data_IF_446386172194
#
_entry.id   IF_446386172194
#
_cell.length_a   1.000
_cell.length_b   1.000
_cell.length_c   1.000
_cell.angle_alpha   90.00
_cell.angle_beta   90.00
_cell.angle_gamma   90.00
#
_symmetry.space_group_name_H-M   'P 1'
#
loop_
_entity.id
_entity.type
_entity.pdbx_description
1 polymer ?
#
# COMPACT_ATOMS: atom_id res chain seq x y z
N UNK A 1 -40.31 14.18 11.47
CA UNK A 1 -38.97 13.46 12.65
C UNK A 1 -37.76 13.71 11.78
N UNK A 2 -37.16 14.01 12.36
CA UNK A 2 -35.60 14.31 11.97
C UNK A 2 -35.34 12.78 12.76
N UNK A 3 -34.71 12.03 11.55
CA UNK A 3 -33.52 11.33 12.13
C UNK A 3 -31.96 11.99 12.18
N UNK A 4 -31.53 11.69 13.83
CA UNK A 4 -30.18 12.09 14.10
C UNK A 4 -29.45 11.06 13.40
N UNK A 5 -29.08 11.59 12.31
CA UNK A 5 -27.55 11.03 11.86
C UNK A 5 -26.37 10.86 13.26
N UNK A 6 -26.58 9.80 13.39
CA UNK A 6 -24.99 9.03 14.45
C UNK A 6 -23.89 10.07 13.68
N UNK A 7 -23.52 10.62 14.70
CA UNK A 7 -22.46 11.77 14.39
C UNK A 7 -21.24 10.01 15.37
N UNK A 8 -20.49 9.33 14.12
CA UNK A 8 -19.86 8.74 14.79
C UNK A 8 -18.29 9.54 15.51
N UNK A 9 -18.75 9.44 16.63
CA UNK A 9 -17.31 10.47 17.81
C UNK A 9 -16.27 9.28 17.20
N UNK A 10 -15.62 10.12 16.27
CA UNK A 10 -14.03 10.12 15.63
C UNK A 10 -13.21 10.04 17.30
N UNK A 11 -12.89 9.04 17.98
CA UNK A 11 -11.88 8.80 18.70
C UNK A 11 -10.12 9.73 18.67
N UNK A 12 -10.60 10.69 19.04
CA UNK A 12 -9.22 11.19 18.40
C UNK A 12 -8.51 10.72 19.63
N UNK A 13 -7.16 10.07 19.47
CA UNK A 13 -6.14 10.27 20.65
C UNK A 13 -5.18 10.56 20.74
N UNK A 14 -4.94 11.61 21.03
CA UNK A 14 -3.88 12.65 21.27
C UNK A 14 -2.88 12.41 22.00
N UNK A 15 -1.76 12.25 21.38
CA UNK A 15 -0.69 11.82 22.09
C UNK A 15 0.51 13.09 22.11
N UNK A 16 0.28 14.07 23.35
CA UNK A 16 1.71 14.89 23.43
C UNK A 16 2.89 14.47 24.29
N UNK A 17 2.81 13.34 24.63
CA UNK A 17 3.71 12.27 25.65
C UNK A 17 5.11 11.86 24.82
N UNK A 18 6.05 11.76 25.40
CA UNK A 18 7.35 10.85 24.61
C UNK A 18 6.97 9.44 25.02
N UNK A 19 7.05 8.76 24.04
CA UNK A 19 6.61 7.34 24.29
C UNK A 19 7.41 6.28 23.42
N UNK A 20 7.70 5.55 24.32
CA UNK A 20 8.65 4.09 23.48
C UNK A 20 8.07 2.89 23.67
N UNK A 21 7.75 2.08 22.45
CA UNK A 21 7.62 0.62 22.33
C UNK A 21 6.64 0.78 21.74
N UNK A 22 6.30 -0.55 21.51
CA UNK A 22 4.71 -1.49 20.35
C UNK A 22 3.65 -0.70 20.74
N UNK A 23 3.27 -0.22 19.91
CA UNK A 23 1.59 0.20 20.02
C UNK A 23 0.72 0.11 18.74
N UNK A 24 0.08 -1.16 19.03
CA UNK A 24 -1.02 -1.45 17.71
C UNK A 24 -2.78 -1.68 18.29
N UNK A 25 -3.03 -0.87 17.51
CA UNK A 25 -4.78 -0.60 17.36
C UNK A 25 -5.49 -1.50 16.57
N UNK A 26 -6.50 -2.17 17.15
CA UNK A 26 -7.06 -2.99 16.38
C UNK A 26 -8.43 -2.71 15.21
N UNK A 27 -8.79 -1.55 16.17
CA UNK A 27 -10.22 -1.04 15.82
C UNK A 27 -9.86 0.42 15.41
N UNK A 28 -10.72 0.91 14.14
CA UNK A 28 -10.08 1.87 13.49
C UNK A 28 -10.14 3.06 14.32
N UNK A 29 -8.97 3.81 14.53
CA UNK A 29 -8.88 4.90 15.50
C UNK A 29 -8.12 6.24 14.86
N UNK A 30 -8.95 7.29 14.94
CA UNK A 30 -8.08 8.41 14.72
C UNK A 30 -6.83 9.03 15.59
N UNK A 31 -5.62 8.77 15.50
CA UNK A 31 -4.25 8.78 16.30
C UNK A 31 -3.67 9.72 15.63
N UNK A 32 -3.55 11.16 16.76
CA UNK A 32 -2.49 12.20 16.35
C UNK A 32 -1.57 12.01 17.44
N UNK A 33 -0.20 12.18 16.76
CA UNK A 33 0.84 12.38 18.03
C UNK A 33 1.65 13.35 17.40
N UNK A 34 1.70 14.71 18.79
CA UNK A 34 2.47 15.65 18.64
C UNK A 34 3.64 15.42 19.44
N UNK A 35 3.75 14.46 20.36
CA UNK A 35 5.48 14.56 20.90
C UNK A 35 6.11 13.68 20.27
N UNK A 36 6.76 12.72 21.37
CA UNK A 36 7.94 12.04 20.82
C UNK A 36 7.41 10.36 20.82
N UNK A 37 7.67 9.53 19.59
CA UNK A 37 7.68 8.05 19.42
C UNK A 37 8.58 7.29 18.91
N UNK A 38 8.86 6.21 19.45
CA UNK A 38 9.81 5.67 19.12
C UNK A 38 9.51 3.96 19.65
N UNK A 39 9.62 3.45 18.68
CA UNK A 39 9.34 1.43 18.44
C UNK A 39 8.47 1.28 17.04
N UNK A 40 7.09 0.62 17.62
CA UNK A 40 6.71 0.49 16.13
C UNK A 40 5.05 0.66 16.32
N UNK A 41 4.45 1.54 15.38
CA UNK A 41 3.11 1.67 15.67
C UNK A 41 2.37 0.77 14.55
N UNK A 42 1.29 0.23 14.78
CA UNK A 42 0.09 -0.59 14.12
C UNK A 42 -1.07 0.35 13.99
N UNK A 43 -1.70 1.04 13.21
CA UNK A 43 -3.04 1.21 13.36
C UNK A 43 -3.58 0.89 12.31
N UNK A 44 -5.13 0.99 12.11
CA UNK A 44 -6.29 0.76 11.69
C UNK A 44 -7.09 2.25 11.54
N UNK A 45 -6.93 3.10 10.52
CA UNK A 45 -7.78 4.65 10.37
C UNK A 45 -6.39 5.59 10.03
N UNK A 46 -7.33 6.29 10.35
CA UNK A 46 -6.23 7.86 9.91
C UNK A 46 -4.78 7.94 11.65
N UNK A 47 -3.91 8.01 10.89
CA UNK A 47 -2.90 8.70 11.79
C UNK A 47 -2.45 10.17 11.37
N UNK A 48 -1.84 10.99 12.13
CA UNK A 48 -1.76 12.37 11.96
C UNK A 48 -0.39 12.65 12.75
N UNK A 49 0.81 13.03 12.61
CA UNK A 49 1.85 13.65 12.88
C UNK A 49 2.22 15.04 12.74
N UNK A 50 1.46 15.76 13.89
CA UNK A 50 1.40 16.71 14.54
C UNK A 50 2.50 17.74 13.88
N UNK A 51 3.27 18.71 13.61
CA UNK A 51 4.22 19.19 12.92
C UNK A 51 5.44 19.64 14.24
N UNK A 52 5.09 19.39 15.10
CA UNK A 52 6.31 19.30 16.74
C UNK A 52 6.92 18.00 16.73
N UNK A 53 6.16 16.76 16.39
CA UNK A 53 5.91 15.60 16.59
C UNK A 53 7.76 14.87 15.82
N UNK A 54 8.12 14.20 16.76
CA UNK A 54 9.35 13.52 16.62
C UNK A 54 8.87 11.72 16.42
N UNK A 55 8.83 11.09 15.25
CA UNK A 55 8.66 9.70 15.12
C UNK A 55 9.81 9.02 14.96
N UNK A 56 10.20 8.20 15.47
CA UNK A 56 11.67 7.37 15.23
C UNK A 56 10.81 5.67 14.84
N UNK A 57 10.45 5.14 14.15
CA UNK A 57 9.32 4.30 14.53
C UNK A 57 9.50 4.02 13.06
N UNK A 58 8.64 2.05 13.47
CA UNK A 58 7.97 1.59 11.81
C UNK A 58 6.47 1.70 12.11
N UNK A 59 6.29 2.33 11.20
CA UNK A 59 4.73 3.22 10.78
C UNK A 59 3.90 2.04 9.56
N UNK A 60 3.15 1.60 10.55
CA UNK A 60 1.54 0.66 9.54
C UNK A 60 0.39 1.04 9.62
N UNK A 61 -0.04 1.88 8.74
CA UNK A 61 -1.53 2.29 9.00
C UNK A 61 -2.33 2.41 7.70
N UNK A 62 -3.76 2.71 7.83
CA UNK A 62 -4.37 2.87 6.38
C UNK A 62 -4.25 4.33 5.91
N UNK A 63 -4.52 5.05 6.55
CA UNK A 63 -3.76 6.52 6.01
C UNK A 63 -3.15 7.67 7.01
N UNK A 64 -1.91 8.21 6.40
CA UNK A 64 -1.25 8.36 7.22
C UNK A 64 -1.17 10.13 6.65
N UNK A 65 -0.98 10.87 7.76
CA UNK A 65 -0.92 12.48 7.40
C UNK A 65 0.19 12.68 8.66
N UNK A 66 1.36 13.31 7.72
CA UNK A 66 2.93 13.52 8.18
C UNK A 66 3.25 15.07 8.01
N UNK A 67 3.08 15.94 9.45
CA UNK A 67 3.33 17.51 9.35
C UNK A 67 5.00 17.84 9.96
N UNK A 68 5.10 16.27 10.70
CA UNK A 68 6.34 16.71 11.87
C UNK A 68 7.63 15.90 11.32
N UNK A 69 8.93 15.25 12.09
CA UNK A 69 9.73 14.95 11.58
C UNK A 69 9.37 13.45 11.46
N UNK A 70 9.56 12.37 10.53
CA UNK A 70 9.59 11.09 11.03
C UNK A 70 11.07 10.09 10.27
N UNK A 71 11.66 9.27 10.90
CA UNK A 71 12.69 8.13 10.57
C UNK A 71 12.13 7.00 10.80
N UNK A 72 12.82 5.86 9.50
CA UNK A 72 12.00 5.00 9.82
C UNK A 72 11.39 4.12 8.56
N UNK A 73 10.54 3.55 8.75
CA UNK A 73 9.74 2.48 7.29
C UNK A 73 8.39 3.35 7.80
N UNK A 74 7.64 3.46 6.91
CA UNK A 74 6.09 4.21 6.47
C UNK A 74 5.53 2.92 5.89
N UNK A 75 4.42 2.59 5.91
CA UNK A 75 3.49 1.80 5.49
C UNK A 75 2.32 2.23 5.42
N UNK A 76 1.90 3.08 4.22
CA UNK A 76 0.19 3.50 4.62
C UNK A 76 -0.67 2.36 3.47
N UNK A 77 -1.58 1.86 3.52
CA UNK A 77 -2.29 1.13 3.09
C UNK A 77 -3.57 1.61 1.74
N UNK A 78 -4.14 3.00 2.22
CA UNK A 78 -4.24 3.46 1.38
C UNK A 78 -3.70 4.70 0.79
N UNK A 79 -3.17 5.85 1.75
CA UNK A 79 -2.93 7.09 0.96
C UNK A 79 -1.74 7.47 2.32
N UNK A 80 -0.61 8.27 1.89
CA UNK A 80 0.02 8.74 3.00
C UNK A 80 0.23 10.14 2.01
N UNK A 81 0.19 11.44 3.04
CA UNK A 81 0.21 13.26 2.69
C UNK A 81 1.35 13.41 3.44
N UNK A 82 2.28 14.00 3.08
CA UNK A 82 3.08 14.56 3.92
C UNK A 82 2.76 16.29 3.54
N UNK A 83 2.30 17.42 4.53
CA UNK A 83 2.14 18.25 5.01
C UNK A 83 3.36 18.97 5.13
N UNK A 84 3.63 20.51 4.71
CA UNK A 84 4.69 21.55 5.02
C UNK A 84 4.17 21.40 6.68
N UNK A 85 5.56 21.83 7.33
CA UNK A 85 6.97 21.49 7.29
C UNK A 85 7.69 20.14 7.22
N UNK A 86 6.79 18.94 6.77
CA UNK A 86 6.94 17.21 7.07
C UNK A 86 8.43 17.11 6.26
N UNK A 87 9.51 16.33 7.34
CA UNK A 87 10.64 15.44 6.88
C UNK A 87 10.46 13.99 7.04
N UNK A 88 10.64 13.60 5.99
CA UNK A 88 10.43 12.32 6.22
C UNK A 88 11.70 11.51 5.89
N UNK A 89 12.89 11.10 6.84
CA UNK A 89 13.87 10.31 6.71
C UNK A 89 13.73 8.82 6.41
N UNK A 90 13.75 7.95 5.72
CA UNK A 90 13.66 6.21 5.59
C UNK A 90 12.93 5.72 4.61
N UNK A 91 12.44 4.79 4.72
CA UNK A 91 11.67 4.03 3.53
C UNK A 91 10.01 4.30 3.54
N UNK A 92 9.14 4.52 2.46
CA UNK A 92 7.76 4.61 2.35
C UNK A 92 7.17 3.56 1.32
N UNK A 93 6.20 3.39 1.92
CA UNK A 93 5.46 2.29 0.76
C UNK A 93 4.62 3.13 0.94
N UNK A 94 3.57 2.73 -0.28
CA UNK A 94 1.95 3.59 -0.31
C UNK A 94 1.51 3.34 -1.56
N UNK A 95 0.14 3.12 -1.81
CA UNK A 95 -0.33 2.78 -2.94
C UNK A 95 -0.88 4.42 -4.01
N UNK A 96 -1.21 5.47 -2.85
CA UNK A 96 -0.99 7.20 -3.26
C UNK A 96 -0.25 8.25 -2.64
N UNK A 97 0.30 8.75 -2.89
CA UNK A 97 1.69 9.98 -2.15
C UNK A 97 1.00 11.20 -2.77
N UNK A 98 0.76 12.17 -1.86
CA UNK A 98 0.96 13.25 -1.95
C UNK A 98 1.90 14.22 -0.80
N UNK A 99 2.30 15.16 -1.50
CA UNK A 99 3.74 16.19 -1.23
C UNK A 99 3.07 17.38 -1.43
N UNK A 100 2.79 17.81 -0.23
CA UNK A 100 2.62 19.69 -0.16
C UNK A 100 4.09 20.38 -0.43
N UNK A 101 3.82 21.54 -1.06
CA UNK A 101 5.12 22.43 -1.41
C UNK A 101 6.15 22.57 0.09
N UNK A 102 7.05 22.71 -0.07
CA UNK A 102 7.98 22.30 1.44
C UNK A 102 8.01 21.08 2.03
N UNK A 103 7.47 20.00 2.17
CA UNK A 103 7.35 19.06 2.30
C UNK A 103 9.16 18.18 2.02
N UNK A 104 9.66 17.67 2.69
CA UNK A 104 10.87 16.84 2.23
C UNK A 104 11.05 15.47 2.73
N UNK A 105 11.31 14.27 1.23
CA UNK A 105 10.92 13.07 1.60
C UNK A 105 12.74 12.92 0.87
N UNK A 106 13.05 12.22 2.21
CA UNK A 106 14.88 11.27 1.88
C UNK A 106 14.54 10.06 2.21
N UNK A 107 15.16 9.20 0.94
CA UNK A 107 15.07 7.61 1.07
C UNK A 107 14.53 7.36 -0.21
N UNK A 108 13.59 6.11 -0.07
CA UNK A 108 13.37 5.13 -1.06
C UNK A 108 11.80 4.91 -0.50
N UNK A 109 10.96 5.57 -2.04
CA UNK A 109 9.83 5.55 -1.89
C UNK A 109 9.16 4.73 -2.86
N UNK A 110 8.16 3.66 -2.39
CA UNK A 110 7.86 2.32 -3.49
C UNK A 110 6.25 2.69 -3.26
N UNK A 111 5.99 3.25 -4.33
CA UNK A 111 4.62 3.00 -4.55
C UNK A 111 3.55 1.44 -5.58
N UNK A 112 2.88 1.10 -4.32
CA UNK A 112 2.08 -0.15 -4.51
C UNK A 112 1.17 0.71 -4.70
N UNK A 113 0.51 -0.37 -5.75
CA UNK A 113 -0.86 -0.17 -6.77
C UNK A 113 -1.93 -1.00 -5.37
N UNK A 114 -2.91 -0.17 -4.95
CA UNK A 114 -4.31 -0.76 -4.24
C UNK A 114 -4.87 -1.92 -4.62
N UNK A 115 -4.31 -3.12 -4.02
CA UNK A 115 -4.83 -4.77 -4.72
C UNK A 115 -3.39 -5.25 -5.34
N UNK A 116 -2.55 -5.22 -5.27
CA UNK A 116 -1.24 -6.02 -6.32
C UNK A 116 -0.18 -6.14 -4.83
N UNK A 117 0.06 -6.96 -4.19
CA UNK A 117 0.98 -7.75 -3.70
C UNK A 117 2.30 -7.78 -4.22
N UNK A 118 3.04 -7.60 -4.18
CA UNK A 118 4.63 -7.22 -4.89
C UNK A 118 5.10 -7.19 -6.20
N UNK A 119 6.04 -6.35 -5.75
CA UNK A 119 7.68 -6.49 -6.56
C UNK A 119 7.77 -6.60 -7.80
N UNK A 120 8.58 -5.39 -8.01
CA UNK A 120 9.25 -5.03 -9.59
C UNK A 120 8.87 -4.74 -10.82
N UNK A 121 9.28 -3.48 -11.25
CA UNK A 121 8.88 -2.77 -11.89
C UNK A 121 8.59 -3.10 -13.41
N UNK A 122 8.05 -3.24 -14.00
CA UNK A 122 7.55 -3.25 -15.54
C UNK A 122 6.83 -4.26 -15.75
N UNK A 123 6.62 -5.25 -15.41
CA UNK A 123 5.17 -6.58 -16.04
C UNK A 123 4.52 -7.18 -14.88
N UNK A 124 3.53 -6.78 -15.73
CA UNK A 124 1.87 -7.36 -14.55
C UNK A 124 1.76 -8.71 -14.84
N UNK A 125 2.54 -9.63 -14.07
CA UNK A 125 2.87 -10.90 -13.82
C UNK A 125 1.51 -11.49 -12.95
N UNK A 126 0.40 -12.64 -13.74
CA UNK A 126 0.18 -13.21 -13.64
C UNK A 126 -0.10 -14.60 -13.19
N UNK A 127 -0.57 -14.90 -12.13
CA UNK A 127 -0.34 -16.71 -11.71
C UNK A 127 -1.70 -17.57 -13.10
N UNK A 128 -1.28 -18.91 -13.05
CA UNK A 128 -2.34 -19.77 -13.67
C UNK A 128 -3.44 -19.20 -13.43
N UNK A 129 -4.24 -19.29 -11.88
CA UNK A 129 -5.84 -18.81 -11.37
C UNK A 129 -5.73 -18.14 -12.08
N UNK A 130 -5.35 -16.49 -11.95
CA UNK A 130 -5.38 -15.42 -12.11
C UNK A 130 -6.07 -15.02 -13.65
N UNK A 131 -5.24 -15.46 -14.63
CA UNK A 131 -5.06 -15.66 -16.01
C UNK A 131 -6.62 -16.50 -15.85
N UNK A 132 -6.28 -17.48 -15.51
CA UNK A 132 -7.73 -18.38 -15.69
C UNK A 132 -9.13 -17.78 -15.14
N UNK A 133 -9.01 -16.72 -14.38
CA UNK A 133 -10.30 -15.97 -14.48
C UNK A 133 -10.27 -15.04 -14.98
N UNK A 134 -9.10 -14.39 -15.68
CA UNK A 134 -8.93 -13.32 -16.78
C UNK A 134 -9.62 -13.27 -18.18
N UNK A 135 -9.11 -14.84 -18.54
CA UNK A 135 -9.94 -15.36 -19.75
C UNK A 135 -11.12 -16.05 -19.72
N UNK A 136 -11.68 -15.90 -18.06
CA UNK A 136 -12.96 -16.98 -17.58
C UNK A 136 -12.57 -18.48 -18.69
N UNK A 137 -11.92 -19.27 -17.90
CA UNK A 137 -11.08 -20.21 -18.47
C UNK A 137 -10.99 -21.36 -17.18
N UNK A 138 -10.63 -22.43 -16.80
CA UNK A 138 -10.33 -23.07 -15.89
C UNK A 138 -8.59 -23.33 -15.94
N UNK A 139 -8.30 -23.45 -14.68
CA UNK A 139 -6.55 -23.25 -14.64
C UNK A 139 -5.79 -24.39 -15.32
N UNK A 140 -6.90 -25.81 -15.60
CA UNK A 140 -6.31 -26.65 -16.32
C UNK A 140 -5.90 -26.16 -17.62
N UNK A 141 -6.75 -25.15 -18.32
CA UNK A 141 -6.75 -25.51 -19.62
C UNK A 141 -5.69 -24.11 -19.89
N UNK A 142 -5.60 -23.55 -19.00
CA UNK A 142 -3.95 -22.12 -19.17
C UNK A 142 -3.17 -23.16 -18.98
N UNK A 143 -3.15 -24.04 -18.04
CA UNK A 143 -1.74 -25.29 -17.95
C UNK A 143 -1.70 -25.85 -19.53
N UNK A 144 -2.61 -26.35 -20.18
CA UNK A 144 -2.04 -26.63 -20.92
C UNK A 144 -1.84 -25.65 -22.35
N UNK A 145 -2.50 -25.02 -22.52
CA UNK A 145 -1.99 -24.09 -23.24
C UNK A 145 -0.77 -22.87 -23.08
N UNK A 146 0.10 -23.30 -21.75
CA UNK A 146 1.40 -22.55 -21.34
C UNK A 146 2.12 -23.97 -21.58
N UNK A 147 1.67 -24.81 -21.71
CA UNK A 147 2.65 -26.29 -21.80
C UNK A 147 2.86 -26.54 -23.43
N UNK A 148 1.73 -26.24 -24.60
CA UNK A 148 1.51 -25.94 -25.63
C UNK A 148 2.27 -24.93 -25.97
N UNK A 149 2.70 -24.07 -25.60
CA UNK A 149 3.09 -23.02 -26.32
C UNK A 149 2.40 -21.91 -26.86
N UNK A 150 0.54 -22.27 -26.75
CA UNK A 150 -0.20 -21.41 -27.50
C UNK A 150 -0.20 -20.08 -26.55
N UNK A 151 -0.31 -20.25 -25.02
CA UNK A 151 0.31 -19.23 -24.04
C UNK A 151 1.56 -18.92 -23.91
N UNK A 152 1.72 -17.20 -24.21
CA UNK A 152 3.11 -16.99 -23.41
C UNK A 152 3.30 -17.42 -22.27
N UNK A 153 3.91 -18.09 -21.43
CA UNK A 153 4.16 -18.10 -20.29
C UNK A 153 5.72 -18.23 -19.61
N UNK A 154 5.75 -17.80 -18.67
CA UNK A 154 7.84 -17.41 -17.66
C UNK A 154 7.61 -19.00 -17.20
N UNK A 155 8.47 -19.81 -17.39
CA UNK A 155 8.74 -20.84 -16.61
C UNK A 155 9.59 -20.19 -15.65
N UNK A 156 9.32 -20.51 -13.90
CA UNK A 156 10.52 -20.00 -13.10
C UNK A 156 10.09 -21.18 -12.09
N UNK A 157 11.09 -22.09 -12.26
CA UNK A 157 11.54 -23.45 -11.38
C UNK A 157 9.83 -24.33 -11.67
N UNK A 158 8.77 -25.09 -10.54
CA UNK A 158 7.66 -25.49 -10.23
C UNK A 158 6.55 -24.45 -10.94
N UNK A 159 6.81 -23.27 -11.08
CA UNK A 159 5.69 -22.67 -11.25
C UNK A 159 5.72 -21.88 -12.92
N UNK A 160 4.42 -21.42 -13.18
CA UNK A 160 4.16 -20.91 -14.29
C UNK A 160 3.83 -19.10 -14.10
N UNK A 161 3.87 -18.26 -14.49
CA UNK A 161 3.85 -16.52 -14.46
C UNK A 161 3.94 -16.72 -15.88
N UNK A 162 2.67 -15.53 -15.87
CA UNK A 162 2.47 -14.86 -17.21
C UNK A 162 2.42 -13.16 -17.16
N UNK A 163 2.57 -12.97 -18.59
CA UNK A 163 3.17 -11.27 -18.30
C UNK A 163 1.77 -11.18 -19.10
N UNK A 164 1.14 -9.84 -18.26
CA UNK A 164 -0.47 -10.01 -19.13
C UNK A 164 -0.24 -9.03 -20.17
N UNK A 165 0.52 -8.03 -20.46
CA UNK A 165 0.66 -7.39 -21.50
C UNK A 165 0.76 -8.82 -23.14
N UNK A 166 1.86 -9.67 -22.32
CA UNK A 166 1.58 -10.66 -23.87
C UNK A 166 0.48 -11.09 -24.00
N UNK A 167 -0.41 -11.59 -22.29
CA UNK A 167 -1.41 -12.13 -22.83
C UNK A 167 -2.63 -11.35 -23.96
N UNK A 168 -2.31 -9.92 -23.14
CA UNK A 168 -3.56 -8.92 -23.59
C UNK A 168 -3.07 -9.05 -25.49
N UNK A 169 -1.71 -9.35 -25.84
CA UNK A 169 -1.16 -9.47 -27.22
C UNK A 169 -1.73 -10.47 -27.67
N UNK A 170 -2.09 -11.44 -26.97
CA UNK A 170 -2.09 -13.16 -27.63
C UNK A 170 -3.90 -12.79 -27.96
N UNK A 171 -4.76 -12.27 -26.78
CA UNK A 171 -5.76 -12.28 -26.98
C UNK A 171 -6.47 -11.24 -27.95
N UNK A 172 -5.69 -10.13 -28.35
CA UNK A 172 -6.15 -9.57 -29.67
C UNK A 172 -5.86 -10.57 -30.83
N UNK A 173 -4.53 -11.30 -30.73
CA UNK A 173 -4.08 -11.96 -31.98
C UNK A 173 -5.18 -13.30 -32.47
N UNK A 174 -5.91 -13.89 -31.32
CA UNK A 174 -7.01 -14.89 -31.09
C UNK A 174 -7.76 -13.93 -31.90
N UNK A 175 -8.75 -12.78 -32.22
CA UNK A 175 -10.04 -12.45 -32.50
C UNK A 175 -9.59 -12.01 -33.84
N UNK A 176 -8.52 -12.26 -34.64
CA UNK A 176 -8.41 -12.05 -35.62
C UNK A 176 -9.04 -12.80 -36.91
N UNK A 177 -9.31 -14.25 -36.36
CA UNK A 177 -9.46 -15.32 -37.18
C UNK A 177 -11.26 -15.46 -37.26
#
# INVERSE_FOLDING_TARGET
>A
MLGKGKKTEEKILDVDASMQGTMSFKDPVNLQINGRFEGTLDTRGTLTIGEKAFVSANIVGDEITIAGRVTGEVVAKKSLKLISPARVDGNIRTPLLEIDKGAVLNGNCQMVSAGRTSSQAGAEILEVEEVARYLEVDSSVVRDWAVSGKLPAIREGDRLHFDKAKIDEWIASERIK
#
